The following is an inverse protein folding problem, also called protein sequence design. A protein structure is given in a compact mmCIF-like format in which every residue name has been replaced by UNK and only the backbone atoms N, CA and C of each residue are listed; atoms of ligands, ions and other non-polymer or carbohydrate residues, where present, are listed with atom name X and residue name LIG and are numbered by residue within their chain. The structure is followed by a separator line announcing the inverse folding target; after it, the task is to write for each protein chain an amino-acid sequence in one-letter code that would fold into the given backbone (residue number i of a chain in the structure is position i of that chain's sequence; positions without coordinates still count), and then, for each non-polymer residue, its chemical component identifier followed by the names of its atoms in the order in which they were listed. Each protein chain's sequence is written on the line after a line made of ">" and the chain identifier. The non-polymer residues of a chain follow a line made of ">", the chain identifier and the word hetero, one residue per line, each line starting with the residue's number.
data_IF_393733853372
#
_entry.id   IF_393733853372
#
_cell.length_a   1.000
_cell.length_b   1.000
_cell.length_c   1.000
_cell.angle_alpha   90.00
_cell.angle_beta   90.00
_cell.angle_gamma   90.00
#
_symmetry.space_group_name_H-M   'P 1'
#
loop_
_entity.id
_entity.type
_entity.pdbx_description
1 polymer ?
#
# COMPACT_ATOMS: atom_id res chain seq x y z
N UNK A 1 2.19 13.26 18.80
CA UNK A 1 3.51 12.65 19.02
C UNK A 1 3.11 12.06 20.14
N UNK A 2 3.69 10.19 20.79
CA UNK A 2 3.28 10.02 21.64
C UNK A 2 4.55 9.36 22.22
N UNK A 3 5.24 10.23 23.35
CA UNK A 3 6.58 10.16 24.02
C UNK A 3 6.88 8.83 24.40
N UNK A 4 8.03 8.23 24.41
CA UNK A 4 8.46 6.97 25.04
C UNK A 4 10.15 6.98 24.89
N UNK A 5 10.66 7.24 26.17
CA UNK A 5 11.62 7.48 26.56
C UNK A 5 12.87 6.22 26.80
N UNK A 6 11.98 5.08 26.88
CA UNK A 6 12.89 3.89 26.95
C UNK A 6 13.59 3.16 26.02
N UNK A 7 13.65 3.84 25.03
CA UNK A 7 14.38 3.22 23.71
C UNK A 7 14.75 4.62 23.30
N UNK A 8 16.10 4.58 22.34
CA UNK A 8 16.46 5.75 21.30
C UNK A 8 16.33 5.46 20.04
N UNK A 9 14.70 4.66 19.55
CA UNK A 9 14.32 4.47 18.46
C UNK A 9 13.09 5.46 18.36
N UNK A 10 12.35 5.59 17.23
CA UNK A 10 11.18 6.40 16.86
C UNK A 10 10.01 5.22 15.26
N UNK A 11 9.12 5.49 16.05
CA UNK A 11 8.24 4.39 14.96
C UNK A 11 7.72 6.24 14.36
N UNK A 12 7.61 6.19 12.76
CA UNK A 12 7.09 7.18 12.15
C UNK A 12 6.28 6.60 11.06
N UNK A 13 4.77 7.24 11.24
CA UNK A 13 3.81 6.77 10.61
C UNK A 13 2.98 7.71 9.95
N UNK A 14 3.02 7.27 8.39
CA UNK A 14 1.97 7.72 7.82
C UNK A 14 0.83 7.55 7.25
N UNK A 15 -0.36 8.38 7.78
CA UNK A 15 -1.99 7.39 7.28
C UNK A 15 -2.39 8.46 6.33
N UNK A 16 -2.67 7.40 5.19
CA UNK A 16 -3.93 8.12 4.08
C UNK A 16 -4.95 7.76 4.78
N UNK A 17 -6.09 8.70 4.50
CA UNK A 17 -7.78 8.13 5.27
C UNK A 17 -8.26 7.76 3.63
N UNK A 18 -7.83 6.53 3.07
CA UNK A 18 -8.37 6.02 1.78
C UNK A 18 -7.87 4.79 1.84
N UNK A 19 -8.60 3.82 1.46
CA UNK A 19 -8.63 1.69 1.53
C UNK A 19 -9.09 1.74 0.88
N UNK A 20 -9.81 -0.04 0.60
CA UNK A 20 -10.56 -0.25 -0.58
C UNK A 20 -11.86 0.02 -0.67
N UNK A 21 -12.39 0.42 0.34
CA UNK A 21 -13.66 1.16 0.51
C UNK A 21 -13.97 2.65 -0.50
N UNK A 22 -12.92 2.86 -0.70
CA UNK A 22 -12.95 4.02 -1.72
C UNK A 22 -12.83 3.78 -3.02
N UNK A 23 -12.42 2.59 -3.86
CA UNK A 23 -12.39 2.29 -4.67
C UNK A 23 -13.11 2.17 -5.88
N UNK A 24 -13.04 2.80 -7.14
CA UNK A 24 -14.60 2.84 -8.02
C UNK A 24 -15.10 1.04 -8.18
N UNK A 25 -15.88 0.74 -8.49
CA UNK A 25 -16.50 -0.50 -8.56
C UNK A 25 -15.71 -0.83 -10.17
N UNK A 26 -14.86 -1.70 -10.30
CA UNK A 26 -14.83 -2.63 -10.75
C UNK A 26 -13.24 -2.20 -11.54
N UNK A 27 -12.54 -1.70 -10.09
CA UNK A 27 -11.50 -1.58 -10.01
C UNK A 27 -10.87 -1.92 -8.48
N UNK A 28 -11.15 -2.90 -7.66
CA UNK A 28 -11.08 -3.39 -6.83
C UNK A 28 -9.59 -3.84 -6.64
N UNK A 29 -8.78 -3.68 -5.22
CA UNK A 29 -7.50 -3.97 -4.92
C UNK A 29 -6.77 -2.62 -5.66
N UNK A 30 -7.25 -1.52 -5.99
CA UNK A 30 -6.12 -0.83 -6.28
C UNK A 30 -5.87 0.15 -5.24
N UNK A 31 -6.24 0.05 -4.07
CA UNK A 31 -5.42 0.84 -3.02
C UNK A 31 -3.79 -0.15 -2.13
N UNK A 32 -4.78 -1.43 -2.43
CA UNK A 32 -3.73 -2.07 -2.09
C UNK A 32 -2.48 -2.31 -3.40
N UNK A 33 -2.74 -2.16 -4.42
CA UNK A 33 -2.00 -2.09 -5.20
C UNK A 33 -1.29 -0.73 -5.30
N UNK A 34 -1.77 0.16 -5.09
CA UNK A 34 -0.90 1.56 -5.03
C UNK A 34 0.12 1.47 -3.75
N UNK A 35 -0.58 0.92 -2.67
CA UNK A 35 0.74 0.22 -1.43
C UNK A 35 1.60 -0.13 -2.32
N UNK A 36 1.74 -1.07 -2.86
CA UNK A 36 2.96 -1.95 -3.14
C UNK A 36 3.75 -0.96 -4.13
N UNK A 37 2.54 0.13 -4.94
CA UNK A 37 3.87 0.64 -6.14
C UNK A 37 4.57 1.88 -5.68
N UNK A 38 3.94 2.27 -3.72
CA UNK A 38 4.70 3.53 -3.57
C UNK A 38 6.13 2.90 -3.12
N UNK A 39 6.46 2.10 -3.36
CA UNK A 39 7.85 1.32 -3.11
C UNK A 39 8.45 1.46 -4.51
N UNK A 40 8.02 1.65 -5.41
CA UNK A 40 8.73 1.81 -6.68
C UNK A 40 9.77 2.42 -7.25
N UNK A 41 9.51 4.07 -6.91
CA UNK A 41 10.49 4.80 -6.58
C UNK A 41 10.17 5.87 -6.91
N UNK A 42 11.09 7.37 -7.06
CA UNK A 42 10.38 7.89 -7.27
C UNK A 42 11.58 9.05 -8.42
N UNK A 43 12.01 10.34 -8.65
CA UNK A 43 12.97 10.85 -9.23
C UNK A 43 14.15 10.98 -8.53
N UNK A 44 13.58 10.80 -7.08
CA UNK A 44 15.03 10.97 -6.34
C UNK A 44 15.68 9.77 -5.43
N UNK A 45 14.59 8.55 -5.67
CA UNK A 45 14.90 7.62 -5.06
C UNK A 45 14.18 6.09 -5.89
N UNK A 46 15.65 5.60 -6.22
CA UNK A 46 15.65 4.85 -7.39
C UNK A 46 14.53 3.49 -7.16
N UNK A 47 13.90 2.56 -7.75
CA UNK A 47 13.29 2.04 -8.09
C UNK A 47 13.70 0.51 -7.27
N UNK A 48 13.01 0.22 -5.82
CA UNK A 48 13.56 -0.93 -4.36
C UNK A 48 14.27 -0.16 -4.15
N UNK A 49 14.76 0.84 -3.70
CA UNK A 49 16.10 1.78 -3.04
C UNK A 49 15.52 1.89 -1.51
N UNK A 50 14.14 2.59 -1.06
CA UNK A 50 13.22 2.82 -0.24
C UNK A 50 13.79 2.11 1.20
N UNK A 51 13.10 1.10 0.69
CA UNK A 51 13.40 -0.56 2.07
C UNK A 51 15.18 -0.58 2.38
N UNK A 52 16.00 -0.52 1.50
CA UNK A 52 17.37 -0.55 1.27
C UNK A 52 17.92 0.43 2.36
N UNK A 53 17.29 1.51 1.73
CA UNK A 53 18.19 3.16 2.79
C UNK A 53 17.75 3.15 3.99
N UNK A 54 16.25 2.46 4.27
CA UNK A 54 16.03 2.47 5.94
C UNK A 54 16.84 1.16 6.11
N UNK A 55 17.06 -0.20 5.89
CA UNK A 55 17.65 -1.03 6.55
C UNK A 55 19.05 -0.23 6.68
N UNK A 56 19.49 -0.02 5.92
CA UNK A 56 21.63 0.44 5.36
C UNK A 56 21.24 1.42 6.38
N UNK A 57 20.01 2.13 7.76
CA UNK A 57 19.89 2.98 8.65
C UNK A 57 19.22 2.07 9.54
N UNK A 58 19.85 1.04 9.61
CA UNK A 58 19.31 -0.01 11.31
C UNK A 58 17.71 0.13 11.29
N UNK A 59 17.01 0.61 10.29
CA UNK A 59 15.55 0.78 10.57
C UNK A 59 14.87 -0.88 9.64
N UNK A 60 13.67 -0.59 9.82
CA UNK A 60 12.41 -1.32 9.24
C UNK A 60 11.50 -0.50 8.68
N UNK A 61 11.17 -0.93 7.80
CA UNK A 61 9.82 -0.18 6.85
C UNK A 61 8.77 -1.66 6.68
N UNK A 62 7.44 -0.67 6.44
CA UNK A 62 6.36 -1.23 6.27
C UNK A 62 5.09 -0.63 5.93
N UNK A 63 3.79 -1.35 5.34
CA UNK A 63 3.25 -0.45 4.73
C UNK A 63 1.86 -1.76 5.33
N UNK A 64 0.16 -0.87 4.98
CA UNK A 64 -0.58 -2.15 4.95
C UNK A 64 -1.33 -1.27 5.02
N UNK A 65 -3.04 -1.78 3.77
CA UNK A 65 -3.98 -1.11 3.54
C UNK A 65 -5.43 -2.11 4.04
N UNK A 66 -6.22 -0.78 4.26
CA UNK A 66 -7.29 -2.02 5.13
C UNK A 66 -8.88 -1.28 4.13
N UNK A 67 -10.33 -1.09 4.36
CA UNK A 67 -11.03 -0.45 4.33
C UNK A 67 -11.20 0.52 3.92
N UNK A 68 -10.57 1.09 5.06
CA UNK A 68 -10.61 2.85 5.20
C UNK A 68 -9.33 3.50 5.18
N UNK A 69 -7.99 3.20 5.10
CA UNK A 69 -7.33 3.64 5.45
C UNK A 69 -5.65 2.86 4.77
N UNK A 70 -4.31 3.47 4.28
CA UNK A 70 -3.14 2.91 3.84
C UNK A 70 -2.45 3.60 4.82
N UNK A 71 -1.23 3.12 5.34
CA UNK A 71 -0.32 3.42 6.34
C UNK A 71 0.97 2.99 5.98
N UNK A 72 2.00 3.98 5.93
CA UNK A 72 3.47 3.56 5.59
C UNK A 72 3.91 4.03 6.96
N UNK A 73 4.98 2.68 7.22
CA UNK A 73 5.91 3.10 9.00
C UNK A 73 6.89 2.65 8.52
N UNK A 74 7.88 3.20 9.13
CA UNK A 74 9.56 3.07 9.68
C UNK A 74 9.54 3.09 11.15
N UNK A 75 10.17 1.93 11.51
CA UNK A 75 11.17 1.95 13.12
C UNK A 75 12.52 2.28 12.83
N UNK A 76 13.00 3.26 13.26
CA UNK A 76 14.26 4.14 13.08
C UNK A 76 14.96 4.63 14.22
N UNK A 77 16.51 4.73 14.05
CA UNK A 77 16.67 5.13 15.17
C UNK A 77 16.31 6.65 15.49
N UNK A 78 16.06 7.63 16.74
CA UNK A 78 15.86 8.93 16.88
C UNK A 78 16.41 9.57 15.78
N UNK A 79 17.61 9.23 15.41
CA UNK A 79 19.00 10.85 14.54
C UNK A 79 18.40 10.40 13.26
N UNK A 80 17.56 9.18 12.78
CA UNK A 80 17.46 8.89 11.67
C UNK A 80 15.47 9.40 10.65
N UNK A 81 14.97 9.95 12.25
CA UNK A 81 13.82 10.37 11.48
C UNK A 81 13.65 11.52 10.37
N UNK A 82 14.45 12.58 10.26
CA UNK A 82 14.77 13.54 9.36
C UNK A 82 15.02 12.73 7.61
N UNK A 83 15.54 11.82 7.79
CA UNK A 83 16.10 11.20 7.12
C UNK A 83 14.33 10.03 6.28
N UNK A 84 14.14 9.89 7.45
CA UNK A 84 12.48 8.66 6.90
C UNK A 84 11.27 10.24 6.05
N UNK A 85 11.31 10.83 7.02
CA UNK A 85 10.07 11.93 6.77
C UNK A 85 10.77 12.58 5.57
N UNK A 86 11.99 12.97 5.29
CA UNK A 86 12.16 13.59 3.57
C UNK A 86 11.65 12.29 2.77
N UNK A 87 12.17 10.84 2.53
CA UNK A 87 11.67 10.19 2.04
C UNK A 87 10.32 9.73 1.98
N UNK A 88 9.41 10.18 3.00
CA UNK A 88 8.28 9.79 2.79
C UNK A 88 7.29 11.26 2.01
N UNK A 89 7.77 12.36 2.23
CA UNK A 89 7.17 13.61 1.53
C UNK A 89 7.79 13.53 -0.11
N UNK A 90 8.90 13.04 -0.33
CA UNK A 90 9.43 12.76 -1.49
C UNK A 90 8.56 11.88 -2.62
N UNK A 91 8.47 10.25 -1.92
CA UNK A 91 6.94 9.38 -2.31
C UNK A 91 5.36 9.92 -2.56
N UNK A 92 5.41 11.06 -1.59
CA UNK A 92 4.00 11.59 -1.54
C UNK A 92 3.96 12.32 -2.47
N UNK A 93 4.73 13.08 -3.37
CA UNK A 93 5.04 13.79 -4.45
C UNK A 93 5.19 13.64 -5.54
N UNK A 94 6.24 12.68 -5.69
CA UNK A 94 7.21 12.08 -6.70
C UNK A 94 7.27 10.72 -7.04
N UNK A 95 5.99 10.09 -7.16
CA UNK A 95 5.74 9.10 -7.29
C UNK A 95 6.46 8.67 -9.15
N UNK A 96 7.22 7.97 -9.13
CA UNK A 96 7.10 7.30 -10.95
C UNK A 96 6.75 5.84 -10.71
N UNK A 97 6.26 5.61 -12.05
CA UNK A 97 5.85 4.35 -12.51
C UNK A 97 5.68 4.22 -13.98
N UNK A 98 6.78 3.15 -14.33
CA UNK A 98 6.96 2.23 -15.79
C UNK A 98 5.69 1.47 -15.67
N UNK A 99 5.02 0.88 -17.51
CA UNK A 99 4.62 -0.05 -17.47
C UNK A 99 5.09 -1.45 -16.50
N UNK A 100 6.09 -1.56 -16.65
CA UNK A 100 6.65 -3.10 -16.28
C UNK A 100 7.04 -2.44 -14.83
N UNK A 101 6.73 -1.97 -14.20
CA UNK A 101 6.38 -1.43 -12.40
C UNK A 101 4.80 -2.23 -12.46
N UNK A 102 4.23 -1.48 -13.42
CA UNK A 102 2.33 -1.63 -13.24
C UNK A 102 2.03 -3.56 -13.47
N UNK A 103 3.28 -4.19 -14.59
CA UNK A 103 2.93 -5.27 -14.76
C UNK A 103 3.48 -6.08 -14.02
N UNK A 104 4.95 -6.09 -13.36
CA UNK A 104 5.28 -6.64 -12.13
C UNK A 104 4.44 -6.65 -11.02
N UNK A 105 4.05 -6.07 -10.51
CA UNK A 105 3.74 -5.76 -9.05
C UNK A 105 2.22 -5.76 -9.18
N UNK A 106 1.47 -6.26 -10.58
CA UNK A 106 0.07 -6.53 -10.82
C UNK A 106 0.19 -8.15 -10.66
N UNK A 107 1.55 -8.83 -11.55
CA UNK A 107 1.44 -10.03 -11.17
C UNK A 107 1.41 -11.04 -9.95
N UNK A 108 2.82 -9.99 -8.73
CA UNK A 108 3.19 -10.69 -7.73
C UNK A 108 1.84 -10.91 -6.76
N UNK A 109 0.75 -9.49 -6.84
CA UNK A 109 -0.34 -9.14 -6.24
C UNK A 109 -1.71 -10.34 -6.91
N UNK A 110 -1.66 -10.68 -7.55
CA UNK A 110 -2.40 -12.13 -8.60
C UNK A 110 -1.62 -13.15 -7.79
N UNK A 111 -0.06 -13.36 -7.25
CA UNK A 111 -0.04 -14.61 -6.75
C UNK A 111 -0.26 -14.55 -5.44
N UNK A 112 0.01 -13.49 -4.90
CA UNK A 112 -0.23 -13.12 -3.59
C UNK A 112 -1.17 -13.63 -3.11
N UNK A 113 -2.55 -13.33 -3.94
CA UNK A 113 -3.81 -13.47 -3.47
C UNK A 113 -4.34 -15.22 -3.91
N UNK A 114 -3.32 -15.55 -5.14
CA UNK A 114 -3.54 -16.98 -5.14
C UNK A 114 -3.42 -17.55 -4.29
N UNK A 115 -1.93 -17.45 -3.41
CA UNK A 115 -1.01 -17.50 -2.16
C UNK A 115 -2.44 -18.06 -0.85
N UNK A 116 -2.82 -16.80 -0.60
CA UNK A 116 -3.42 -16.36 0.36
C UNK A 116 -4.90 -16.44 0.58
N UNK A 117 -5.50 -16.56 -0.52
CA UNK A 117 -6.99 -16.48 -0.65
C UNK A 117 -7.51 -18.19 -1.06
N UNK A 118 -6.77 -17.74 -2.29
CA UNK A 118 -7.27 -19.28 -3.70
C UNK A 118 -6.95 -20.44 -3.12
N UNK A 119 -6.07 -20.13 -2.79
CA UNK A 119 -5.46 -21.83 -2.37
C UNK A 119 -5.67 -21.95 -0.31
N UNK A 120 -6.64 -21.20 -0.15
CA UNK A 120 -6.97 -21.26 1.31
C UNK A 120 -8.54 -21.58 1.31
N UNK A 121 -9.64 -22.82 1.56
CA UNK A 121 -10.53 -22.51 1.99
C UNK A 121 -11.45 -21.94 3.01
N UNK A 122 -10.41 -21.32 3.95
CA UNK A 122 -11.35 -20.74 5.17
C UNK A 122 -10.82 -19.30 4.73
N UNK A 123 -9.75 -18.48 4.28
CA UNK A 123 -10.14 -17.41 3.36
C UNK A 123 -10.88 -17.31 1.72
N UNK A 124 -11.41 -18.50 1.29
CA UNK A 124 -12.48 -18.85 0.00
C UNK A 124 -13.85 -17.84 1.02
N UNK A 125 -14.07 -19.11 1.63
CA UNK A 125 -15.55 -18.99 2.79
C UNK A 125 -15.60 -17.43 3.04
N UNK A 126 -14.56 -16.92 3.87
CA UNK A 126 -14.79 -15.75 4.40
C UNK A 126 -14.90 -14.95 3.39
N UNK A 127 -13.95 -14.44 2.27
CA UNK A 127 -14.15 -13.80 1.09
C UNK A 127 -15.80 -13.46 0.87
N UNK A 128 -16.33 -15.07 0.62
CA UNK A 128 -17.21 -14.88 -0.08
C UNK A 128 -18.39 -14.59 1.52
N UNK A 129 -18.74 -14.86 2.19
CA UNK A 129 -19.45 -14.48 3.43
C UNK A 129 -19.27 -12.64 3.59
N UNK A 130 -18.52 -12.27 3.98
CA UNK A 130 -18.34 -10.80 3.34
C UNK A 130 -19.15 -10.21 2.40
N UNK A 131 -18.81 -10.78 0.86
CA UNK A 131 -19.75 -9.95 -0.12
C UNK A 131 -21.12 -10.33 -0.09
N UNK A 132 -21.36 -11.25 0.55
CA UNK A 132 -22.81 -11.91 1.17
C UNK A 132 -23.33 -10.79 2.50
N UNK A 133 -22.87 -10.69 3.38
CA UNK A 133 -23.20 -9.83 4.68
C UNK A 133 -23.03 -8.58 4.18
N UNK A 134 -21.78 -8.00 3.45
CA UNK A 134 -22.23 -6.29 2.74
C UNK A 134 -22.71 -6.27 1.61
N UNK A 135 -23.89 -6.49 0.90
CA UNK A 135 -24.24 -6.87 -0.36
C UNK A 135 -24.21 -5.74 -0.99
N UNK A 136 -24.14 -4.32 -0.59
CA UNK A 136 -24.25 -3.16 -1.35
C UNK A 136 -23.22 -2.35 -0.38
N UNK A 137 -22.66 -2.68 0.65
CA UNK A 137 -21.51 -2.11 1.30
C UNK A 137 -20.26 -2.06 1.18
N UNK A 138 -19.26 -1.05 0.45
CA UNK A 138 -17.92 -1.45 0.07
C UNK A 138 -17.00 -2.41 0.58
N UNK A 139 -17.43 -2.77 2.12
CA UNK A 139 -16.62 -3.66 2.92
C UNK A 139 -16.80 -5.24 2.34
N UNK A 140 -18.03 -5.39 1.57
CA UNK A 140 -17.97 -6.42 0.71
C UNK A 140 -17.04 -6.96 -0.18
N UNK A 141 -16.09 -5.82 -0.43
CA UNK A 141 -15.27 -6.08 -1.79
C UNK A 141 -14.24 -6.34 -0.72
N UNK A 142 -13.10 -7.34 -1.34
CA UNK A 142 -11.90 -7.64 -0.18
C UNK A 142 -10.85 -6.76 -0.75
N UNK A 143 -10.08 -6.78 0.43
CA UNK A 143 -9.34 -5.45 0.16
C UNK A 143 -8.24 -6.02 -1.01
N UNK A 144 -7.45 -7.64 -0.83
CA UNK A 144 -7.14 -7.70 -2.04
C UNK A 144 -7.19 -7.51 -3.30
N UNK A 145 -8.47 -7.06 -3.55
CA UNK A 145 -9.66 -7.35 -4.65
C UNK A 145 -9.52 -8.60 -5.58
N UNK A 146 -10.58 -8.60 -6.42
CA UNK A 146 -11.18 -9.52 -7.18
C UNK A 146 -10.45 -9.71 -7.90
N UNK A 147 -9.62 -10.96 -8.19
CA UNK A 147 -8.35 -11.17 -9.32
C UNK A 147 -8.78 -11.36 -10.50
N UNK A 148 -9.84 -10.93 -11.13
CA UNK A 148 -10.17 -10.90 -12.82
C UNK A 148 -10.54 -8.70 -12.69
N UNK A 149 -10.41 -8.09 -11.47
CA UNK A 149 -10.26 -6.78 -11.40
C UNK A 149 -8.73 -6.54 -11.10
N UNK A 150 -8.38 -7.17 -10.70
CA UNK A 150 -6.64 -7.23 -10.79
C UNK A 150 -5.57 -6.93 -11.79
N UNK A 151 -6.45 -8.24 -12.57
CA UNK A 151 -5.80 -8.36 -13.49
C UNK A 151 -6.01 -7.38 -14.97
N UNK A 152 -7.16 -6.12 -14.73
CA UNK A 152 -7.25 -5.19 -15.12
C UNK A 152 -6.49 -3.67 -14.87
N UNK A 153 -5.83 -3.40 -13.72
CA UNK A 153 -5.47 -2.65 -13.21
C UNK A 153 -4.87 -1.76 -14.24
N UNK A 154 -4.20 -1.07 -14.34
CA UNK A 154 -3.63 -0.35 -15.47
C UNK A 154 -2.23 0.89 -14.33
N UNK A 155 -1.56 1.76 -15.54
CA UNK A 155 -0.94 2.51 -14.96
C UNK A 155 -1.81 3.81 -14.41
N UNK A 156 -2.78 4.05 -15.14
CA UNK A 156 -3.62 5.22 -15.31
C UNK A 156 -4.50 5.44 -14.01
N UNK A 157 -5.20 4.06 -13.78
CA UNK A 157 -6.06 3.46 -12.26
C UNK A 157 -4.97 3.87 -11.34
N UNK A 158 -3.71 3.71 -11.23
CA UNK A 158 -2.59 3.63 -10.04
C UNK A 158 -2.71 5.49 -10.33
N UNK A 159 -2.13 6.40 -10.88
CA UNK A 159 -1.65 7.84 -11.02
C UNK A 159 -3.14 8.43 -10.40
N UNK A 160 -4.41 8.35 -11.40
CA UNK A 160 -5.82 8.54 -10.53
C UNK A 160 -5.62 8.35 -9.26
N UNK A 161 -6.20 7.24 -8.81
CA UNK A 161 -6.08 7.23 -7.33
C UNK A 161 -4.84 7.90 -6.45
N UNK A 162 -3.77 7.68 -6.65
CA UNK A 162 -2.50 8.38 -6.31
C UNK A 162 -2.71 10.07 -6.30
N UNK A 163 -3.65 11.12 -7.61
CA UNK A 163 -3.45 12.22 -7.44
C UNK A 163 -4.67 12.51 -6.88
N UNK A 164 -5.79 11.69 -6.48
CA UNK A 164 -6.89 12.13 -5.93
C UNK A 164 -6.75 11.61 -4.08
N UNK A 165 -6.00 10.69 -3.62
CA UNK A 165 -5.83 10.64 -2.31
C UNK A 165 -4.60 10.68 -1.68
N UNK A 166 -3.72 10.98 -2.69
CA UNK A 166 -2.44 11.10 -1.87
C UNK A 166 -1.83 12.50 -1.71
N UNK A 167 -2.77 13.29 -1.19
CA UNK A 167 -1.52 14.64 -0.60
C UNK A 167 -2.31 15.17 1.03
N UNK A 168 -1.51 16.14 1.36
CA UNK A 168 -1.34 16.48 2.93
C UNK A 168 -2.57 17.24 2.94
N UNK A 169 -3.26 16.65 4.43
CA UNK A 169 -4.82 17.74 4.28
C UNK A 169 -4.65 19.01 4.85
#
# INVERSE_FOLDING_TARGET
>A
VIPDHRTPVVTHMLWYKVGSADETPGKSGLAHFLEHLMFKGTEKIAASQFSKIVAKNGGQDNAFTTQDVTSYHQNVAKDRLPLVMEMEADRMTGLRLTENDITTERDVILEGRRSRVDNDPSSILNEQMMAALYLNHPYGTPVIGWGHEIAKLDREDAFNFYHRYYAPN
#
